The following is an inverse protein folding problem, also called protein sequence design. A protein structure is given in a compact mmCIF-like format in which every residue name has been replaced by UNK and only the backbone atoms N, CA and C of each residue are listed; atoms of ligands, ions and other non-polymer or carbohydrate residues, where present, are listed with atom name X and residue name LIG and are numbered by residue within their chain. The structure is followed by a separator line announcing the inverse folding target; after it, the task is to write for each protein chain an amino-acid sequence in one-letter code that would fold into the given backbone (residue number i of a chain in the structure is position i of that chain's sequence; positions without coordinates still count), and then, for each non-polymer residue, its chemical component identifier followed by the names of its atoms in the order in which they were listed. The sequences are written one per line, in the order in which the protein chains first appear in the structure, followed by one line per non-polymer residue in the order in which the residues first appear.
data_IF_314602471400
#
_entry.id   IF_314602471400
#
_cell.length_a   1.000
_cell.length_b   1.000
_cell.length_c   1.000
_cell.angle_alpha   90.00
_cell.angle_beta   90.00
_cell.angle_gamma   90.00
#
_symmetry.space_group_name_H-M   'P 1'
#
loop_
_entity.id
_entity.type
_entity.pdbx_description
1 polymer ?
#
# COMPACT_ATOMS: atom_id res chain seq x y z
N UNK A 1 -18.15 62.66 -10.09
CA UNK A 1 -18.38 61.50 -10.50
C UNK A 1 -17.37 60.73 -10.85
N UNK A 2 -16.62 60.23 -9.69
CA UNK A 2 -15.49 59.43 -9.46
C UNK A 2 -15.80 58.70 -8.39
N UNK A 3 -16.38 58.06 -7.82
CA UNK A 3 -16.56 56.67 -6.44
C UNK A 3 -17.22 55.75 -6.72
N UNK A 4 -17.16 55.33 -8.24
CA UNK A 4 -18.79 54.04 -8.38
C UNK A 4 -17.75 53.04 -8.72
N UNK A 5 -16.52 52.76 -8.92
CA UNK A 5 -15.67 51.95 -9.37
C UNK A 5 -14.12 51.10 -9.21
N UNK A 6 -14.32 51.76 -7.74
CA UNK A 6 -13.68 50.71 -6.78
C UNK A 6 -14.52 49.27 -6.11
N UNK A 7 -15.62 48.90 -5.67
CA UNK A 7 -16.27 48.18 -5.46
C UNK A 7 -16.74 46.73 -6.10
N UNK A 8 -16.08 46.59 -7.25
CA UNK A 8 -16.54 44.86 -8.09
C UNK A 8 -14.90 44.12 -8.23
N UNK A 9 -13.94 44.96 -7.49
CA UNK A 9 -12.61 43.81 -7.61
C UNK A 9 -12.53 43.04 -6.56
N UNK A 10 -12.77 43.27 -5.87
CA UNK A 10 -12.95 42.51 -4.33
C UNK A 10 -13.69 40.96 -3.94
N UNK A 11 -14.23 40.75 -5.06
CA UNK A 11 -15.12 39.51 -5.17
C UNK A 11 -14.69 38.05 -5.70
N UNK A 12 -13.27 38.04 -6.38
CA UNK A 12 -12.69 37.05 -7.32
C UNK A 12 -11.70 36.60 -6.33
N UNK A 13 -11.59 36.02 -5.40
CA UNK A 13 -10.69 35.09 -4.75
C UNK A 13 -11.80 34.30 -3.85
N UNK A 14 -12.64 33.42 -4.67
CA UNK A 14 -12.75 31.94 -3.95
C UNK A 14 -11.62 31.36 -4.87
N UNK A 15 -11.06 31.03 -3.04
CA UNK A 15 -10.52 29.35 -2.83
C UNK A 15 -10.82 28.92 -3.52
N UNK A 16 -10.87 27.92 -4.76
CA UNK A 16 -11.38 26.33 -5.15
C UNK A 16 -10.73 25.77 -3.90
N UNK A 17 -11.30 25.69 -3.14
CA UNK A 17 -10.79 24.32 -2.37
C UNK A 17 -11.12 22.88 -3.12
N UNK A 18 -10.39 21.92 -3.52
CA UNK A 18 -9.90 20.81 -4.25
C UNK A 18 -12.02 20.22 -3.25
N UNK A 19 -12.96 20.31 -3.80
CA UNK A 19 -14.14 19.68 -3.18
C UNK A 19 -13.55 18.12 -3.41
N UNK A 20 -13.59 17.88 -2.26
CA UNK A 20 -13.20 16.32 -1.73
C UNK A 20 -14.72 15.57 -1.80
N UNK A 21 -15.41 14.82 -2.97
CA UNK A 21 -16.81 14.46 -3.38
C UNK A 21 -17.43 14.12 -2.26
N UNK A 22 -18.15 14.12 -2.17
CA UNK A 22 -19.35 13.39 -0.47
C UNK A 22 -19.02 11.94 -0.97
N UNK A 23 -19.26 11.19 -1.94
CA UNK A 23 -18.98 10.02 -2.10
C UNK A 23 -17.41 9.05 -1.83
N UNK A 24 -16.50 10.28 -2.17
CA UNK A 24 -15.40 10.07 -1.53
C UNK A 24 -15.14 9.69 0.12
N UNK A 25 -15.67 10.41 0.86
CA UNK A 25 -16.01 10.67 2.26
C UNK A 25 -16.25 9.29 2.73
N UNK A 26 -17.41 9.30 1.84
CA UNK A 26 -18.17 7.67 2.50
C UNK A 26 -16.99 6.58 2.03
N UNK A 27 -16.72 6.77 1.31
CA UNK A 27 -15.98 4.80 0.81
C UNK A 27 -14.42 5.06 1.48
N UNK A 28 -13.55 6.29 1.88
CA UNK A 28 -12.98 6.44 2.67
C UNK A 28 -13.08 5.89 4.06
N UNK A 29 -14.70 6.35 4.66
CA UNK A 29 -14.93 5.72 6.24
C UNK A 29 -15.31 4.15 5.46
N UNK A 30 -15.70 3.70 4.85
CA UNK A 30 -16.06 2.11 4.73
C UNK A 30 -14.16 0.93 4.74
N UNK A 31 -14.12 2.00 3.73
CA UNK A 31 -12.14 1.02 3.67
C UNK A 31 -11.50 1.31 5.35
N UNK A 32 -11.00 2.18 5.91
CA UNK A 32 -11.14 2.26 7.25
C UNK A 32 -11.73 1.75 8.07
N UNK A 33 -13.08 1.11 7.84
CA UNK A 33 -13.82 0.44 8.95
C UNK A 33 -13.52 -1.37 8.59
N UNK A 34 -13.46 -1.32 7.02
CA UNK A 34 -12.41 -2.86 6.99
C UNK A 34 -11.37 -3.17 7.16
N UNK A 35 -10.48 -2.27 7.22
CA UNK A 35 -9.09 -2.19 7.31
C UNK A 35 -9.16 -2.63 8.82
N UNK A 36 -10.04 -1.90 9.18
CA UNK A 36 -9.13 -1.48 11.57
C UNK A 36 -10.11 -3.36 11.57
N UNK A 37 -11.18 -3.65 10.90
CA UNK A 37 -11.65 -5.43 11.13
C UNK A 37 -11.01 -6.33 10.89
N UNK A 38 -10.34 -6.34 10.06
CA UNK A 38 -8.91 -7.19 9.53
C UNK A 38 -8.01 -7.28 10.65
N UNK A 39 -7.90 -8.56 11.25
CA UNK A 39 -6.92 -9.39 12.13
C UNK A 39 -6.96 -10.70 11.49
N UNK A 40 -6.51 -11.03 10.33
CA UNK A 40 -5.82 -12.23 9.63
C UNK A 40 -6.26 -11.83 8.08
N UNK A 41 -5.34 -11.88 7.49
CA UNK A 41 -5.60 -11.92 5.92
C UNK A 41 -4.83 -13.07 5.05
N UNK A 42 -4.89 -13.93 4.53
CA UNK A 42 -4.26 -14.77 3.76
C UNK A 42 -4.67 -15.04 2.08
N UNK A 43 -3.58 -14.40 1.47
CA UNK A 43 -3.87 -14.49 -0.25
C UNK A 43 -2.82 -15.16 -1.22
N UNK A 44 -3.31 -15.55 -1.97
CA UNK A 44 -1.96 -15.81 -3.11
C UNK A 44 -1.80 -14.55 -3.74
N UNK A 45 -0.68 -14.43 -4.48
CA UNK A 45 -0.05 -13.30 -5.19
C UNK A 45 0.09 -13.75 -6.19
N UNK A 46 0.26 -12.76 -7.42
CA UNK A 46 1.17 -12.97 -8.80
C UNK A 46 1.64 -11.15 -8.54
N UNK A 47 3.09 -11.35 -8.62
CA UNK A 47 3.82 -9.81 -8.72
C UNK A 47 4.39 -9.82 -9.81
N UNK A 48 4.35 -8.82 -10.85
CA UNK A 48 4.86 -8.18 -12.21
C UNK A 48 5.99 -6.91 -11.94
N UNK A 49 7.31 -7.16 -12.47
CA UNK A 49 7.80 -6.29 -12.12
C UNK A 49 8.64 -5.51 -13.29
N UNK A 50 8.01 -4.64 -13.99
CA UNK A 50 8.13 -3.88 -15.01
C UNK A 50 9.52 -3.03 -14.26
N UNK A 51 11.14 -3.31 -15.26
CA UNK A 51 11.93 -2.97 -15.20
C UNK A 51 12.12 -1.79 -16.46
N UNK A 52 12.17 -0.53 -16.14
CA UNK A 52 12.37 -0.01 -17.54
C UNK A 52 13.64 -0.41 -18.32
N UNK A 53 14.61 -0.32 -17.72
CA UNK A 53 15.95 -0.80 -18.65
C UNK A 53 15.97 -2.19 -19.39
N UNK A 54 14.53 -3.05 -18.87
CA UNK A 54 14.43 -4.42 -19.36
C UNK A 54 13.11 -4.87 -20.70
N UNK A 55 13.38 -5.50 -21.14
CA UNK A 55 12.42 -5.50 -22.52
C UNK A 55 11.14 -6.41 -21.81
N UNK A 56 11.94 -7.54 -20.97
CA UNK A 56 10.81 -8.63 -20.59
C UNK A 56 10.40 -7.99 -19.15
N UNK A 57 9.05 -8.82 -18.11
CA UNK A 57 8.31 -8.44 -17.04
C UNK A 57 9.11 -9.47 -16.42
N UNK A 58 9.47 -9.10 -15.00
CA UNK A 58 9.73 -10.45 -14.25
C UNK A 58 8.51 -10.64 -13.68
N UNK A 59 7.60 -12.31 -13.58
CA UNK A 59 7.10 -12.63 -13.47
C UNK A 59 7.41 -13.30 -11.66
N UNK A 60 6.67 -13.20 -10.77
CA UNK A 60 7.06 -14.01 -9.01
C UNK A 60 5.78 -14.22 -8.63
N UNK A 61 5.75 -15.45 -8.10
CA UNK A 61 4.18 -16.13 -7.72
C UNK A 61 4.61 -16.21 -6.10
N UNK A 62 3.59 -16.65 -5.11
CA UNK A 62 3.64 -16.85 -4.36
C UNK A 62 2.34 -16.71 -3.24
N UNK A 63 2.70 -16.29 -1.90
CA UNK A 63 1.35 -16.27 -0.69
C UNK A 63 1.81 -15.72 0.05
N UNK A 64 0.84 -14.75 0.76
CA UNK A 64 0.93 -13.83 1.86
C UNK A 64 0.19 -14.22 2.67
N UNK A 65 0.48 -13.91 3.90
CA UNK A 65 -0.53 -14.04 5.53
C UNK A 65 0.52 -13.04 6.29
N UNK A 66 -0.70 -12.09 6.49
CA UNK A 66 -0.85 -11.15 7.89
C UNK A 66 -1.76 -11.44 9.03
N UNK A 67 -1.26 -10.97 10.16
CA UNK A 67 -1.83 -11.13 11.42
C UNK A 67 -1.53 -9.61 11.89
N UNK A 68 -2.82 -8.67 12.08
CA UNK A 68 -2.58 -7.55 13.14
C UNK A 68 -1.38 -7.68 14.68
N UNK A 69 -1.30 -6.80 14.63
CA UNK A 69 0.32 -6.52 15.27
C UNK A 69 1.45 -7.02 14.78
N UNK A 70 1.63 -6.23 13.56
CA UNK A 70 3.09 -6.73 13.02
C UNK A 70 3.43 -7.69 12.41
N UNK A 71 2.97 -8.74 12.13
CA UNK A 71 2.90 -9.92 11.88
C UNK A 71 2.96 -9.67 9.94
N UNK A 72 3.83 -10.22 9.05
CA UNK A 72 3.66 -10.52 8.01
C UNK A 72 4.78 -11.56 7.35
N UNK A 73 3.62 -12.57 6.81
CA UNK A 73 4.67 -13.31 5.79
C UNK A 73 4.73 -13.20 4.62
N UNK A 74 5.84 -13.00 3.51
CA UNK A 74 5.79 -13.07 1.78
C UNK A 74 6.76 -13.77 1.77
N UNK A 75 6.17 -14.74 0.85
CA UNK A 75 6.61 -16.18 0.45
C UNK A 75 6.39 -16.34 -0.77
N UNK A 76 8.01 -16.17 -1.73
CA UNK A 76 7.67 -16.32 -3.24
C UNK A 76 7.80 -18.05 -3.61
N UNK A 77 7.07 -18.31 -3.98
CA UNK A 77 7.66 -19.91 -4.54
C UNK A 77 7.98 -20.13 -6.16
N UNK A 78 7.55 -19.10 -6.80
CA UNK A 78 7.88 -19.12 -8.26
C UNK A 78 9.00 -17.83 -8.98
N UNK A 79 9.48 -17.34 -10.04
CA UNK A 79 10.69 -18.92 -10.28
C UNK A 79 11.54 -19.52 -9.23
N UNK A 80 11.93 -18.56 -7.89
CA UNK A 80 12.51 -18.84 -7.07
C UNK A 80 12.32 -18.65 -5.47
N UNK A 81 12.50 -20.07 -4.56
CA UNK A 81 11.79 -19.65 -3.60
C UNK A 81 12.86 -18.54 -2.29
N UNK A 82 11.72 -17.72 -1.95
CA UNK A 82 12.59 -16.91 -1.18
C UNK A 82 11.17 -16.29 -0.02
N UNK A 83 11.49 -16.10 1.34
CA UNK A 83 10.86 -15.66 2.04
C UNK A 83 10.76 -14.39 2.83
N UNK A 84 10.39 -13.82 2.84
CA UNK A 84 10.50 -12.91 3.94
C UNK A 84 9.21 -12.29 4.69
N UNK A 85 9.89 -12.15 6.30
CA UNK A 85 8.98 -12.40 7.52
C UNK A 85 9.64 -10.97 8.32
N UNK A 86 7.84 -9.92 8.56
CA UNK A 86 8.04 -9.64 9.57
C UNK A 86 7.58 -10.32 10.44
N UNK A 87 8.18 -10.29 11.91
CA UNK A 87 7.25 -10.21 12.91
C UNK A 87 8.30 -9.21 14.23
N UNK A 88 6.86 -8.67 14.32
CA UNK A 88 7.36 -6.83 15.33
C UNK A 88 8.32 -6.36 14.69
N UNK A 89 9.41 -6.03 15.96
CA UNK A 89 10.72 -4.82 15.16
C UNK A 89 11.82 -6.17 14.50
N UNK A 90 11.52 -7.31 13.97
CA UNK A 90 12.56 -8.03 13.15
C UNK A 90 12.06 -8.49 12.28
N UNK A 91 13.02 -8.31 10.96
CA UNK A 91 12.76 -8.83 9.13
C UNK A 91 13.96 -10.23 9.50
N UNK A 92 13.30 -11.16 8.65
CA UNK A 92 13.87 -12.23 8.58
C UNK A 92 13.86 -12.47 7.28
N UNK A 93 14.51 -12.77 6.67
CA UNK A 93 14.97 -13.12 4.81
C UNK A 93 15.49 -14.72 4.93
N UNK A 94 14.93 -15.41 3.81
CA UNK A 94 15.52 -16.72 3.79
C UNK A 94 15.52 -16.80 2.18
N UNK A 95 16.85 -17.27 2.21
CA UNK A 95 16.15 -18.10 0.56
C UNK A 95 17.24 -19.23 0.34
N UNK A 96 17.43 -20.22 -0.75
CA UNK A 96 18.47 -21.02 -0.63
C UNK A 96 19.95 -20.95 -0.35
N UNK A 97 19.96 -19.50 -0.53
CA UNK A 97 21.94 -19.13 -0.23
C UNK A 97 22.11 -18.38 0.86
N UNK A 98 20.79 -18.16 1.61
CA UNK A 98 21.05 -16.78 2.60
C UNK A 98 19.73 -17.05 3.51
N UNK A 99 20.26 -16.72 4.97
CA UNK A 99 19.27 -16.57 5.88
C UNK A 99 19.73 -15.46 7.24
N UNK A 100 19.36 -14.45 7.19
CA UNK A 100 19.41 -13.06 7.36
C UNK A 100 18.26 -12.82 8.98
N UNK A 101 18.92 -12.01 9.92
CA UNK A 101 17.85 -11.43 10.63
C UNK A 101 18.38 -10.33 10.66
N UNK A 102 17.28 -8.90 10.59
CA UNK A 102 17.52 -7.69 10.43
C UNK A 102 16.33 -6.98 11.55
N UNK A 103 17.33 -6.35 12.79
CA UNK A 103 16.89 -5.79 13.47
C UNK A 103 16.22 -4.32 12.85
N UNK A 104 14.72 -4.13 12.04
CA UNK A 104 14.57 -3.34 11.56
C UNK A 104 14.12 -1.62 12.72
N UNK A 105 14.48 -1.69 13.68
CA UNK A 105 15.18 -0.71 14.50
C UNK A 105 16.45 0.23 14.27
N UNK A 106 17.23 -1.02 13.98
CA UNK A 106 18.60 -0.20 13.31
C UNK A 106 18.76 0.10 12.20
N UNK A 107 18.00 -0.24 11.36
CA UNK A 107 17.71 0.36 9.97
C UNK A 107 16.16 0.82 9.76
N UNK A 108 16.23 2.00 9.39
CA UNK A 108 15.19 2.51 9.09
C UNK A 108 14.67 2.96 7.57
N UNK A 109 15.20 2.36 6.55
CA UNK A 109 15.01 1.91 5.17
C UNK A 109 14.05 0.74 5.39
N UNK A 110 14.66 -0.70 6.06
CA UNK A 110 13.69 -1.44 6.17
C UNK A 110 12.58 -1.50 6.91
N UNK A 111 12.46 -0.86 8.26
CA UNK A 111 11.39 -0.36 9.02
C UNK A 111 10.38 0.61 8.54
N UNK A 112 10.55 1.18 7.10
CA UNK A 112 9.79 1.63 6.04
C UNK A 112 9.28 0.99 5.22
N UNK A 113 9.91 0.13 4.56
CA UNK A 113 9.43 -0.34 3.47
C UNK A 113 8.57 -2.09 4.37
N UNK A 114 8.89 -2.28 5.05
CA UNK A 114 8.17 -3.47 6.04
C UNK A 114 7.20 -2.98 6.31
N UNK A 115 6.88 -1.34 7.03
CA UNK A 115 5.53 -0.30 7.43
C UNK A 115 4.87 -0.45 6.28
N UNK A 116 5.24 0.32 4.84
CA UNK A 116 4.32 -0.21 4.00
C UNK A 116 3.66 -0.86 3.16
N UNK A 117 5.04 -2.07 3.06
CA UNK A 117 4.27 -3.34 2.66
C UNK A 117 3.40 -3.64 3.39
N UNK A 118 3.04 -4.00 4.66
CA UNK A 118 1.65 -3.87 5.61
C UNK A 118 0.51 -3.50 5.49
N UNK A 119 1.29 -1.53 5.55
CA UNK A 119 0.03 -1.07 6.01
C UNK A 119 -0.87 -1.07 4.14
N UNK A 120 -0.20 -1.41 2.91
CA UNK A 120 -0.64 -1.20 1.64
C UNK A 120 -1.52 -2.63 1.83
N UNK A 121 -0.81 -3.80 1.93
CA UNK A 121 -1.76 -5.06 1.97
C UNK A 121 -3.19 -4.88 2.25
N UNK A 122 -3.28 -4.55 3.61
CA UNK A 122 -4.32 -4.20 4.58
C UNK A 122 -5.21 -2.92 3.78
N UNK A 123 -4.67 -1.98 3.06
CA UNK A 123 -5.46 -0.51 3.26
C UNK A 123 -5.38 0.36 4.24
N UNK A 124 -4.38 0.17 4.79
CA UNK A 124 -3.98 1.34 6.12
C UNK A 124 -3.43 2.48 6.20
N UNK A 125 -2.69 1.95 5.09
CA UNK A 125 -1.75 3.65 4.59
C UNK A 125 -2.95 4.62 4.03
N UNK A 126 -3.98 4.55 3.48
CA UNK A 126 -4.41 5.25 3.35
C UNK A 126 -5.31 6.57 4.77
N UNK A 127 -5.14 5.61 6.03
CA UNK A 127 -5.34 6.66 7.30
C UNK A 127 -3.87 7.27 7.48
N UNK A 128 -2.96 7.03 7.19
CA UNK A 128 -1.25 7.57 7.19
C UNK A 128 -1.04 9.01 6.45
N UNK A 129 -2.08 10.12 7.24
CA UNK A 129 -2.13 11.55 6.36
C UNK A 129 -0.67 11.91 6.19
N UNK A 130 0.48 11.59 7.40
CA UNK A 130 1.37 11.80 7.70
C UNK A 130 2.69 11.75 7.04
N UNK A 131 2.11 10.66 5.88
CA UNK A 131 3.32 9.97 4.78
C UNK A 131 2.86 10.08 3.89
N UNK A 132 1.38 9.97 3.31
CA UNK A 132 1.16 10.11 1.81
C UNK A 132 -0.12 11.42 2.09
N UNK A 133 -0.23 11.99 0.38
CA UNK A 133 -1.24 12.61 0.24
C UNK A 133 -2.61 11.39 -0.44
N UNK A 134 -3.27 11.83 -0.20
CA UNK A 134 -4.02 10.44 -0.68
C UNK A 134 -5.22 11.11 -1.49
N UNK A 135 -6.04 10.57 -2.31
CA UNK A 135 -7.42 10.53 -3.44
C UNK A 135 -7.94 9.49 -3.56
N UNK A 136 -9.13 9.31 -3.99
CA UNK A 136 -10.20 7.79 -4.03
C UNK A 136 -11.31 8.35 -5.53
N UNK A 137 -10.77 7.65 -6.58
CA UNK A 137 -12.09 7.59 -7.35
C UNK A 137 -12.85 6.52 -7.15
N UNK A 138 -14.12 7.13 -7.20
CA UNK A 138 -15.26 5.81 -6.89
C UNK A 138 -15.61 5.53 -8.58
N UNK A 139 -15.32 4.42 -8.39
CA UNK A 139 -16.19 3.78 -9.63
C UNK A 139 -17.22 2.47 -9.19
N UNK A 140 -18.18 1.82 -10.10
CA UNK A 140 -19.20 0.59 -9.97
C UNK A 140 -18.25 -0.43 -9.45
N UNK A 141 -17.43 -0.63 -10.00
CA UNK A 141 -16.87 -2.04 -10.18
C UNK A 141 -15.33 -2.04 -9.15
N UNK A 142 -14.54 -0.77 -9.22
CA UNK A 142 -13.43 -0.63 -8.13
C UNK A 142 -13.90 0.75 -7.94
N UNK A 143 -13.01 0.77 -6.58
CA UNK A 143 -12.10 2.25 -6.26
C UNK A 143 -10.56 2.00 -6.16
N UNK A 144 -10.33 3.04 -6.60
CA UNK A 144 -8.76 3.27 -6.97
C UNK A 144 -8.23 4.56 -6.07
N UNK A 145 -7.55 3.85 -5.12
CA UNK A 145 -7.18 5.08 -4.29
C UNK A 145 -5.52 5.17 -4.87
N UNK A 146 -5.11 6.77 -4.67
CA UNK A 146 -4.02 6.90 -5.08
C UNK A 146 -3.24 7.88 -3.88
N UNK A 147 -1.71 7.17 -3.89
CA UNK A 147 -1.02 8.13 -2.31
C UNK A 147 0.17 8.59 -3.28
N UNK A 148 0.57 9.64 -2.72
CA UNK A 148 1.77 10.31 -3.18
C UNK A 148 2.50 10.58 -2.16
N UNK A 149 3.59 9.93 -2.09
CA UNK A 149 4.33 10.29 -0.72
C UNK A 149 4.39 11.58 -0.21
N UNK A 150 4.36 12.15 0.92
CA UNK A 150 4.69 13.75 1.68
C UNK A 150 6.03 13.69 2.11
N UNK A 151 6.96 12.49 2.88
CA UNK A 151 7.99 11.94 3.39
C UNK A 151 9.04 11.48 2.89
N UNK A 152 10.25 12.49 2.83
CA UNK A 152 11.38 12.60 1.92
C UNK A 152 12.08 11.08 1.97
N UNK A 153 11.88 10.27 2.96
CA UNK A 153 12.46 8.71 2.70
C UNK A 153 11.63 7.83 1.69
N UNK A 154 10.14 8.43 2.11
CA UNK A 154 9.28 7.26 1.21
C UNK A 154 9.51 8.44 -0.11
N UNK A 155 9.69 9.62 -0.72
CA UNK A 155 9.68 9.89 -1.76
C UNK A 155 11.28 9.24 -2.63
N UNK A 156 11.86 9.23 -2.07
CA UNK A 156 13.09 8.68 -1.90
C UNK A 156 12.88 7.06 -3.58
N UNK A 157 11.92 6.29 -2.58
CA UNK A 157 11.88 4.81 -3.00
C UNK A 157 10.77 4.82 -3.84
N UNK A 158 9.91 5.95 -3.46
CA UNK A 158 8.31 5.81 -4.56
C UNK A 158 8.07 7.03 -5.13
N UNK A 159 7.77 6.62 -6.36
CA UNK A 159 6.84 8.08 -6.90
C UNK A 159 5.27 8.40 -6.32
N UNK A 160 4.75 7.17 -6.72
CA UNK A 160 3.30 7.02 -6.74
C UNK A 160 2.88 5.45 -6.02
N UNK A 161 2.05 5.23 -5.17
CA UNK A 161 1.35 4.56 -4.61
C UNK A 161 0.25 3.76 -5.23
N UNK A 162 0.08 3.37 -5.92
CA UNK A 162 -1.82 2.61 -6.57
C UNK A 162 -2.72 1.96 -5.68
N UNK A 163 -3.81 1.97 -4.91
CA UNK A 163 -4.15 0.51 -4.76
C UNK A 163 -5.67 0.38 -5.29
N UNK A 164 -5.74 -0.86 -5.69
CA UNK A 164 -7.28 -1.07 -6.34
C UNK A 164 -7.73 -1.27 -5.21
N UNK A 165 -9.39 -1.42 -5.34
CA UNK A 165 -9.77 -1.90 -3.76
C UNK A 165 -11.61 -2.23 -4.61
N UNK A 166 -11.82 -3.36 -3.75
CA UNK A 166 -12.72 -4.16 -4.24
C UNK A 166 -14.35 -3.40 -3.26
N UNK A 167 -15.29 -2.92 -3.99
CA UNK A 167 -16.24 -2.22 -3.52
C UNK A 167 -17.28 -3.01 -2.14
N UNK A 168 -17.56 -4.11 -2.57
CA UNK A 168 -18.21 -5.52 -2.04
C UNK A 168 -17.88 -5.35 -0.74
N UNK A 169 -16.49 -5.68 -0.53
CA UNK A 169 -15.36 -6.28 0.69
C UNK A 169 -14.52 -4.82 1.27
N UNK A 170 -14.85 -3.86 0.50
CA UNK A 170 -13.58 -2.39 0.58
C UNK A 170 -12.07 -3.42 0.95
N UNK A 171 -11.87 -4.42 0.56
CA UNK A 171 -10.17 -4.65 0.58
C UNK A 171 -9.72 -4.69 -1.08
N UNK A 172 -7.88 -4.02 -0.37
CA UNK A 172 -7.07 -4.25 -1.84
C UNK A 172 -6.88 -5.67 -2.49
N UNK A 173 -7.65 -5.67 -3.99
CA UNK A 173 -6.96 -6.61 -4.51
C UNK A 173 -5.99 -6.50 -5.59
N UNK A 174 -5.41 -5.31 -6.03
CA UNK A 174 -4.22 -4.77 -6.51
C UNK A 174 -3.47 -4.05 -6.00
N UNK A 175 -2.11 -3.89 -6.35
CA UNK A 175 -1.37 -3.13 -5.67
C UNK A 175 -0.36 -2.32 -6.80
N UNK A 176 -0.40 -0.88 -7.03
CA UNK A 176 0.61 -0.64 -8.62
C UNK A 176 1.88 0.13 -7.28
N UNK A 177 3.14 -0.25 -7.39
CA UNK A 177 4.30 0.62 -7.12
C UNK A 177 5.10 1.16 -7.94
N UNK A 178 4.89 2.71 -8.24
CA UNK A 178 5.92 3.68 -9.03
C UNK A 178 7.17 3.90 -8.30
N UNK A 179 7.98 3.18 -8.91
CA UNK A 179 9.56 3.63 -8.11
C UNK A 179 10.06 4.53 -8.32
N UNK A 180 10.80 5.51 -7.90
CA UNK A 180 11.92 6.48 -7.80
C UNK A 180 12.54 6.40 -9.56
N UNK A 181 13.22 5.47 -9.55
CA UNK A 181 13.89 5.05 -10.85
C UNK A 181 12.92 5.24 -12.50
N UNK A 182 11.81 5.16 -12.10
CA UNK A 182 10.69 5.06 -13.42
C UNK A 182 10.37 2.77 -13.33
N UNK A 183 10.63 2.19 -12.58
CA UNK A 183 10.46 1.31 -12.14
C UNK A 183 9.01 0.67 -12.29
N UNK A 184 8.17 -0.27 -12.40
CA UNK A 184 6.91 -0.64 -11.51
C UNK A 184 6.53 -2.00 -11.38
N UNK A 185 6.62 -2.11 -10.18
CA UNK A 185 6.03 -3.50 -9.68
C UNK A 185 4.10 -3.00 -9.37
N UNK A 186 3.69 -4.31 -10.21
CA UNK A 186 2.03 -4.71 -10.01
C UNK A 186 1.76 -5.74 -8.81
N UNK A 187 1.24 -5.95 -7.94
CA UNK A 187 0.80 -7.27 -7.32
C UNK A 187 -0.75 -7.28 -7.19
N UNK A 188 -1.19 -7.83 -7.88
CA UNK A 188 -2.05 -9.27 -7.59
C UNK A 188 -2.55 -10.07 -6.42
N UNK A 189 -3.56 -9.68 -5.72
CA UNK A 189 -3.79 -10.28 -4.91
C UNK A 189 -5.08 -11.52 -5.18
N UNK A 190 -5.14 -12.87 -5.16
CA UNK A 190 -6.13 -13.67 -5.25
C UNK A 190 -6.57 -14.48 -4.11
N UNK A 191 -7.52 -15.10 -4.10
CA UNK A 191 -7.86 -15.55 -3.26
C UNK A 191 -7.99 -15.06 -1.89
N UNK A 192 -7.98 -13.92 -1.85
CA UNK A 192 -8.01 -13.20 -0.50
C UNK A 192 -9.21 -14.13 0.38
N UNK A 193 -8.69 -14.38 1.83
CA UNK A 193 -9.70 -14.82 2.95
C UNK A 193 -9.20 -14.02 4.10
N UNK A 194 -10.12 -13.13 4.83
CA UNK A 194 -9.60 -12.46 5.85
C UNK A 194 -10.22 -13.00 7.44
N UNK A 195 -9.70 -13.02 8.62
CA UNK A 195 -10.24 -13.65 9.44
C UNK A 195 -10.56 -14.90 10.12
N UNK A 196 -9.90 -15.44 8.63
CA UNK A 196 -9.74 -16.96 9.10
C UNK A 196 -8.22 -17.16 10.15
N UNK A 197 -8.25 -18.51 10.83
CA UNK A 197 -6.96 -18.68 11.75
C UNK A 197 -6.17 -19.14 10.93
N UNK A 198 -4.72 -17.98 11.41
CA UNK A 198 -4.01 -18.56 11.05
C UNK A 198 -2.71 -19.30 11.93
N UNK A 199 -1.87 -20.47 11.41
CA UNK A 199 -1.31 -20.84 12.50
C UNK A 199 0.05 -20.27 13.17
N UNK A 200 0.42 -19.95 14.48
CA UNK A 200 1.38 -18.28 14.76
C UNK A 200 2.48 -19.05 14.65
N UNK A 201 3.05 -20.41 14.16
CA UNK A 201 4.47 -20.77 13.89
C UNK A 201 4.52 -20.06 12.19
N UNK A 202 3.95 -19.90 11.43
CA UNK A 202 3.89 -19.04 10.06
C UNK A 202 4.83 -17.87 10.06
N UNK A 203 4.34 -17.24 10.79
CA UNK A 203 5.55 -15.87 11.32
C UNK A 203 6.95 -16.44 12.66
N UNK A 204 7.58 -17.48 13.14
CA UNK A 204 8.21 -18.10 13.53
C UNK A 204 9.61 -17.72 12.36
N UNK A 205 10.53 -16.94 13.29
CA UNK A 205 11.98 -16.75 12.81
C UNK A 205 13.27 -17.94 13.16
N UNK A 206 12.73 -19.19 13.19
CA UNK A 206 13.68 -20.00 12.56
C UNK A 206 14.38 -20.38 11.81
#
# INVERSE_FOLDING_TARGET
MKKVFILIFILSLIHILPIVGQDEIIVRKKISQATSAIKTMQCDFVQTKHLRLLKDDMVSKGKMYYQQSNHLRWEYTTPYSYTFIINNDKVFIKSKQRNDIIDVNQNKLFKEIARIMMNSVVGNCLNDEKSFRSTISVGSDEWIATLLPLRKDIKQMFQKIVLYINPKQAIVTKMELMEKNGDMTVIDLKNVRINETINNNMFSIR
#
